data_IF_134894936123
#
_entry.id   IF_134894936123
#
_cell.length_a   1.000
_cell.length_b   1.000
_cell.length_c   1.000
_cell.angle_alpha   90.00
_cell.angle_beta   90.00
_cell.angle_gamma   90.00
#
_symmetry.space_group_name_H-M   'P 1'
#
loop_
_entity.id
_entity.type
_entity.pdbx_description
1 polymer ?
#
# COMPACT_ATOMS: atom_id res chain seq x y z
N UNK A 1 0.11 -0.90 -22.65
CA UNK A 1 0.81 -1.49 -21.49
C UNK A 1 1.57 -0.87 -20.17
N UNK A 2 1.07 -1.61 -19.09
CA UNK A 2 1.19 -1.33 -17.49
C UNK A 2 2.66 -1.99 -17.07
N UNK A 3 3.08 -1.23 -16.33
CA UNK A 3 4.37 -1.55 -15.46
C UNK A 3 3.87 -1.07 -13.71
N UNK A 4 3.30 -2.34 -13.16
CA UNK A 4 2.71 -2.16 -11.84
C UNK A 4 4.17 -2.47 -10.79
N UNK A 5 4.21 -1.49 -9.75
CA UNK A 5 5.50 -1.21 -8.90
C UNK A 5 4.48 -1.46 -7.80
N UNK A 6 4.69 -3.10 -7.39
CA UNK A 6 3.92 -3.14 -5.88
C UNK A 6 5.09 -3.46 -4.59
N UNK A 7 5.02 -2.94 -3.50
CA UNK A 7 5.87 -3.04 -2.23
C UNK A 7 4.95 -3.61 -1.48
N UNK A 8 5.57 -4.79 -0.48
CA UNK A 8 4.41 -5.01 0.31
C UNK A 8 3.79 -6.80 -0.61
N UNK A 9 4.07 -6.93 -1.68
CA UNK A 9 3.42 -7.67 -2.76
C UNK A 9 2.91 -8.81 -2.56
N UNK A 10 3.63 -9.48 -0.91
CA UNK A 10 3.66 -10.81 -0.58
C UNK A 10 2.29 -10.50 0.67
N UNK A 11 1.91 -9.41 1.13
CA UNK A 11 0.73 -9.36 1.92
C UNK A 11 -0.69 -9.99 0.78
N UNK A 12 -1.56 -10.66 2.11
CA UNK A 12 -2.45 -10.72 1.47
C UNK A 12 -3.42 -9.97 0.67
N UNK A 13 -3.16 -8.87 0.74
CA UNK A 13 -4.03 -7.49 -0.04
C UNK A 13 -2.90 -7.29 -1.46
N UNK A 14 -1.46 -7.47 -1.45
CA UNK A 14 -0.88 -7.11 -2.39
C UNK A 14 -1.10 -8.45 -2.94
N UNK A 15 -1.39 -9.94 -2.45
CA UNK A 15 -1.41 -10.99 -3.87
C UNK A 15 -2.60 -10.73 -4.51
N UNK A 16 -3.97 -10.59 -3.73
CA UNK A 16 -5.30 -10.57 -4.09
C UNK A 16 -5.44 -8.97 -5.33
N UNK A 17 -4.35 -8.18 -5.17
CA UNK A 17 -4.71 -7.14 -5.95
C UNK A 17 -3.59 -7.62 -7.72
N UNK A 18 -2.59 -8.44 -7.07
CA UNK A 18 -1.43 -8.38 -8.19
C UNK A 18 -2.98 -9.37 -9.19
N UNK A 19 -3.54 -10.46 -8.79
CA UNK A 19 -4.56 -11.28 -9.26
C UNK A 19 -5.53 -10.49 -9.84
N UNK A 20 -6.49 -9.46 -9.03
CA UNK A 20 -7.15 -8.65 -9.92
C UNK A 20 -6.86 -8.20 -10.79
N UNK A 21 -5.59 -7.31 -10.72
CA UNK A 21 -4.84 -6.18 -12.13
C UNK A 21 -4.68 -7.35 -13.29
N UNK A 22 -4.26 -8.82 -13.24
CA UNK A 22 -4.21 -9.47 -13.93
C UNK A 22 -4.99 -10.29 -14.96
N UNK A 23 -6.21 -10.30 -14.13
CA UNK A 23 -7.26 -10.49 -14.85
C UNK A 23 -7.97 -10.49 -16.47
N UNK A 24 -7.48 -8.84 -16.73
CA UNK A 24 -7.96 -8.50 -17.88
C UNK A 24 -6.72 -7.48 -18.53
N UNK A 25 -5.53 -7.77 -18.18
CA UNK A 25 -4.34 -7.59 -18.33
C UNK A 25 -3.68 -7.36 -19.82
N UNK A 26 -3.12 -6.31 -20.59
CA UNK A 26 -2.83 -6.66 -21.59
C UNK A 26 -2.05 -7.50 -21.48
N UNK A 27 -0.78 -7.73 -22.90
CA UNK A 27 -0.17 -9.22 -22.71
C UNK A 27 1.30 -9.02 -22.28
N UNK A 28 1.69 -7.65 -22.53
CA UNK A 28 2.97 -6.64 -22.22
C UNK A 28 2.70 -6.17 -21.09
N UNK A 29 1.98 -6.50 -20.19
CA UNK A 29 1.35 -5.78 -18.05
C UNK A 29 2.95 -6.53 -17.55
N UNK A 30 3.84 -5.99 -16.96
CA UNK A 30 4.68 -6.53 -16.57
C UNK A 30 4.51 -5.90 -14.83
N UNK A 31 4.44 -7.09 -13.19
CA UNK A 31 4.75 -6.90 -12.23
C UNK A 31 5.42 -6.69 -11.65
N UNK A 32 6.20 -5.72 -10.51
CA UNK A 32 7.25 -5.37 -10.32
C UNK A 32 7.03 -6.05 -9.10
N UNK A 33 7.24 -7.30 -8.06
CA UNK A 33 6.86 -7.25 -7.37
C UNK A 33 7.79 -7.57 -5.69
N UNK A 34 7.80 -6.28 -4.53
CA UNK A 34 8.57 -6.22 -3.76
C UNK A 34 7.81 -7.20 -2.40
N UNK A 35 8.95 -8.29 -1.86
CA UNK A 35 8.81 -8.77 -0.79
C UNK A 35 9.80 -8.72 0.11
N UNK A 36 9.61 -9.13 1.27
CA UNK A 36 10.92 -9.54 2.21
C UNK A 36 11.01 -10.47 2.93
N UNK A 37 11.90 -11.21 2.62
CA UNK A 37 12.19 -12.71 3.37
C UNK A 37 10.54 -13.83 2.51
N UNK A 38 10.00 -13.36 2.08
CA UNK A 38 8.67 -14.18 1.83
C UNK A 38 7.98 -13.92 0.19
N UNK A 39 8.91 -13.79 -0.29
CA UNK A 39 8.96 -13.91 -2.05
C UNK A 39 8.60 -15.10 -2.76
N UNK A 40 8.63 -16.46 -2.04
CA UNK A 40 8.18 -17.90 -2.29
C UNK A 40 6.46 -17.53 -2.55
N UNK A 41 6.26 -16.71 -1.72
CA UNK A 41 4.25 -16.50 -1.43
C UNK A 41 3.96 -16.18 -2.80
N UNK A 42 4.71 -15.47 -4.09
CA UNK A 42 3.97 -15.07 -5.02
C UNK A 42 4.35 -16.32 -6.04
N UNK A 43 4.72 -17.67 -5.45
CA UNK A 43 4.90 -18.64 -6.96
C UNK A 43 3.88 -19.20 -7.52
N UNK A 44 2.75 -19.12 -6.81
CA UNK A 44 1.57 -19.54 -7.41
C UNK A 44 1.06 -18.28 -8.37
N UNK A 45 1.18 -17.19 -8.42
CA UNK A 45 0.66 -16.57 -8.81
C UNK A 45 1.73 -16.15 -9.96
N UNK A 46 3.17 -16.41 -9.93
CA UNK A 46 4.20 -16.34 -10.89
C UNK A 46 3.91 -17.66 -12.20
N UNK A 47 3.38 -18.69 -11.41
CA UNK A 47 3.45 -19.98 -12.19
C UNK A 47 2.06 -19.96 -12.86
N UNK A 48 0.86 -19.08 -12.50
CA UNK A 48 -0.21 -18.45 -13.28
C UNK A 48 -0.10 -17.64 -14.23
N UNK A 49 0.76 -17.16 -14.56
CA UNK A 49 0.79 -15.68 -15.36
C UNK A 49 2.66 -15.43 -15.52
N UNK A 50 2.89 -16.04 -16.01
CA UNK A 50 4.65 -16.53 -16.56
C UNK A 50 5.15 -15.41 -17.43
N UNK A 51 5.91 -14.80 -16.98
CA UNK A 51 6.98 -13.40 -17.47
C UNK A 51 6.61 -12.25 -17.05
N UNK A 52 5.13 -12.52 -16.20
CA UNK A 52 4.91 -11.31 -16.02
C UNK A 52 4.98 -10.44 -14.83
N UNK A 53 5.40 -11.50 -13.75
CA UNK A 53 5.95 -11.12 -12.34
C UNK A 53 7.26 -11.22 -12.42
N UNK A 54 7.61 -10.22 -11.59
CA UNK A 54 9.19 -10.07 -11.32
C UNK A 54 9.47 -9.66 -9.80
N UNK A 55 9.40 -11.01 -8.82
CA UNK A 55 9.65 -10.57 -7.47
C UNK A 55 11.04 -10.26 -7.29
N UNK A 56 10.79 -9.22 -6.20
CA UNK A 56 12.41 -8.82 -5.64
C UNK A 56 12.58 -9.06 -4.00
N UNK A 57 12.99 -9.36 -3.59
CA UNK A 57 13.59 -9.81 -1.97
C UNK A 57 14.12 -8.30 -1.39
N UNK A 58 13.37 -7.81 -0.91
CA UNK A 58 14.07 -6.52 -0.24
C UNK A 58 13.76 -5.83 1.13
N UNK A 59 14.62 -5.50 2.43
CA UNK A 59 14.04 -5.21 3.72
C UNK A 59 14.13 -3.25 2.92
N UNK A 60 13.11 -3.25 3.38
CA UNK A 60 12.65 -1.51 3.22
C UNK A 60 12.69 -1.26 4.21
N UNK A 61 13.41 -1.83 5.02
CA UNK A 61 13.45 -0.87 6.84
C UNK A 61 15.28 -0.64 6.54
N UNK A 62 15.88 -1.67 5.58
CA UNK A 62 17.27 -0.94 4.94
C UNK A 62 17.35 0.16 4.25
N UNK A 63 18.02 1.55 4.29
CA UNK A 63 18.09 2.40 3.57
C UNK A 63 18.74 2.08 1.88
N UNK A 64 19.90 1.46 2.36
CA UNK A 64 21.32 1.12 1.59
C UNK A 64 20.01 0.12 0.71
N UNK A 65 19.62 -1.34 1.15
CA UNK A 65 19.43 -1.87 0.18
C UNK A 65 17.58 -1.05 -0.62
N UNK A 66 16.94 -0.19 -0.03
CA UNK A 66 16.18 0.14 -0.79
C UNK A 66 16.59 1.49 -1.47
N UNK A 67 17.98 1.90 -1.71
CA UNK A 67 18.74 3.07 -2.85
C UNK A 67 19.14 1.93 -4.11
N UNK A 68 19.63 0.64 -3.62
CA UNK A 68 20.12 -0.11 -4.53
C UNK A 68 18.45 -0.91 -5.43
N UNK A 69 17.65 -1.02 -4.71
CA UNK A 69 16.37 -1.30 -5.51
C UNK A 69 15.88 0.24 -6.13
N UNK A 70 16.02 1.50 -6.04
CA UNK A 70 15.62 2.13 -6.76
C UNK A 70 16.56 2.19 -7.92
N UNK A 71 17.80 2.17 -8.05
CA UNK A 71 19.02 1.72 -9.32
C UNK A 71 18.38 0.41 -10.05
N UNK A 72 17.88 -0.56 -9.19
CA UNK A 72 17.49 -1.06 -10.47
C UNK A 72 16.08 -1.29 -10.69
N UNK A 73 15.24 0.10 -10.77
CA UNK A 73 14.20 -0.08 -11.02
C UNK A 73 14.67 1.06 -12.45
N UNK A 74 15.57 1.81 -11.98
CA UNK A 74 15.84 2.90 -12.98
C UNK A 74 16.56 2.15 -14.70
N UNK A 75 17.29 0.81 -14.50
CA UNK A 75 17.56 0.26 -15.28
C UNK A 75 16.23 -0.87 -16.28
N UNK A 76 15.09 -1.14 -15.46
CA UNK A 76 14.06 -1.93 -15.92
C UNK A 76 12.94 -1.04 -16.77
N UNK A 77 11.71 -1.57 -16.96
CA UNK A 77 10.82 -1.32 -17.69
C UNK A 77 9.77 0.17 -16.81
N UNK A 78 10.51 1.04 -17.10
CA UNK A 78 9.60 2.62 -16.30
C UNK A 78 8.25 1.79 -15.31
N UNK A 79 8.27 2.17 -14.09
CA UNK A 79 6.45 2.27 -13.59
C UNK A 79 5.43 3.13 -13.95
N UNK A 80 4.35 2.78 -14.26
CA UNK A 80 2.82 3.50 -14.38
C UNK A 80 2.42 3.21 -13.32
N UNK A 81 2.39 2.61 -12.77
CA UNK A 81 1.78 2.42 -11.56
C UNK A 81 2.55 2.08 -10.60
N UNK A 82 2.28 2.87 -8.87
CA UNK A 82 3.14 2.92 -8.09
C UNK A 82 2.06 2.28 -6.55
N UNK A 83 2.04 1.18 -5.96
CA UNK A 83 1.22 0.79 -5.07
C UNK A 83 2.22 0.81 -3.78
N UNK A 84 2.07 1.13 -2.69
CA UNK A 84 3.17 1.35 -1.77
C UNK A 84 1.60 0.53 -0.21
N UNK A 85 2.20 -1.03 0.18
CA UNK A 85 1.58 -1.37 1.35
C UNK A 85 2.14 -1.55 2.28
N UNK A 86 3.32 -2.09 2.66
CA UNK A 86 4.21 -2.19 3.55
C UNK A 86 4.06 -1.46 5.02
N UNK A 87 4.23 -2.34 5.98
CA UNK A 87 4.10 -1.84 7.79
C UNK A 87 4.33 -2.65 8.37
N UNK A 88 5.42 -2.18 9.14
CA UNK A 88 5.27 -3.27 10.78
C UNK A 88 3.56 -3.61 11.11
N UNK A 89 3.78 -4.73 11.75
CA UNK A 89 2.37 -5.36 12.36
C UNK A 89 2.14 -4.25 13.70
N UNK A 90 0.72 -3.77 14.02
CA UNK A 90 0.69 -2.86 14.92
C UNK A 90 0.77 -3.39 16.09
N UNK A 91 1.28 -2.53 17.00
CA UNK A 91 1.53 -2.55 18.53
C UNK A 91 0.91 -1.49 19.37
N UNK A 92 -0.21 -2.05 20.10
CA UNK A 92 -0.91 -1.55 20.96
C UNK A 92 -0.22 -1.33 22.44
N UNK A 93 0.37 -0.31 22.31
CA UNK A 93 1.10 0.11 23.76
C UNK A 93 1.04 1.27 24.21
N UNK A 94 0.66 2.09 25.25
CA UNK A 94 0.55 2.92 26.50
C UNK A 94 1.29 4.27 25.90
N UNK A 95 1.45 5.64 25.35
CA UNK A 95 2.18 6.26 24.94
C UNK A 95 3.72 6.60 25.84
N UNK A 96 3.52 6.39 27.35
CA UNK A 96 4.45 5.95 28.18
C UNK A 96 5.24 4.74 27.64
N UNK A 97 4.85 3.95 27.45
CA UNK A 97 6.13 2.53 26.86
C UNK A 97 6.19 2.98 25.54
N UNK A 98 6.18 3.81 24.15
CA UNK A 98 6.22 4.22 23.37
C UNK A 98 7.99 3.62 22.99
N UNK A 99 7.90 2.73 21.59
CA UNK A 99 8.97 1.75 21.12
C UNK A 99 9.60 2.29 20.28
N UNK A 100 10.91 3.93 20.71
CA UNK A 100 11.24 4.47 19.27
C UNK A 100 11.77 3.89 18.02
N UNK A 101 12.34 3.01 18.79
CA UNK A 101 13.29 1.80 17.87
C UNK A 101 12.56 1.33 16.70
N UNK A 102 11.30 0.57 17.55
CA UNK A 102 10.64 0.06 16.62
C UNK A 102 9.86 0.97 15.73
N UNK A 103 9.14 1.88 15.82
CA UNK A 103 8.70 3.34 15.64
C UNK A 103 9.38 4.20 14.17
N UNK A 104 11.23 4.36 14.41
CA UNK A 104 11.98 4.61 13.54
C UNK A 104 11.79 3.21 12.30
N UNK A 105 12.00 1.57 12.96
CA UNK A 105 12.14 0.73 11.80
C UNK A 105 10.56 1.39 10.94
N UNK A 106 9.84 1.10 11.31
CA UNK A 106 8.44 1.16 10.76
C UNK A 106 8.50 2.57 10.06
N UNK A 107 8.97 3.65 10.72
CA UNK A 107 9.11 4.53 9.26
C UNK A 107 9.81 4.60 8.16
N UNK A 108 11.08 4.05 8.52
CA UNK A 108 11.38 3.50 7.13
C UNK A 108 11.11 2.67 6.44
N UNK A 109 10.25 1.49 6.67
CA UNK A 109 9.57 0.53 5.78
C UNK A 109 7.98 1.63 5.10
N UNK A 110 7.14 2.47 6.18
CA UNK A 110 6.47 2.92 5.35
C UNK A 110 6.75 4.42 4.72
N UNK A 111 7.37 4.92 5.55
CA UNK A 111 8.14 6.51 5.01
C UNK A 111 9.08 6.65 4.22
N UNK A 112 10.00 6.65 4.41
CA UNK A 112 11.65 6.80 3.91
C UNK A 112 11.64 5.94 2.41
N UNK A 113 10.89 5.26 2.44
CA UNK A 113 11.25 4.35 1.20
C UNK A 113 10.03 4.48 0.46
N UNK A 114 8.88 4.80 0.89
CA UNK A 114 7.82 5.77 -0.42
C UNK A 114 8.55 6.79 -0.69
N UNK A 115 8.96 7.77 -0.49
CA UNK A 115 9.59 8.83 -0.67
C UNK A 115 10.98 8.18 -1.74
N UNK A 116 11.72 7.99 -0.92
CA UNK A 116 12.81 7.32 -2.04
C UNK A 116 12.11 6.74 -3.49
N UNK A 117 10.90 5.46 -3.49
CA UNK A 117 10.90 5.08 -4.53
C UNK A 117 10.05 6.06 -5.42
N UNK A 118 8.99 7.11 -4.49
CA UNK A 118 8.70 8.40 -5.75
C UNK A 118 9.15 8.83 -5.96
N UNK A 119 10.14 8.99 -5.87
CA UNK A 119 11.76 10.40 -6.71
C UNK A 119 12.24 9.18 -7.18
N UNK A 120 12.02 8.44 -7.47
CA UNK A 120 12.53 6.95 -8.28
C UNK A 120 11.51 6.99 -9.79
N UNK A 121 10.49 6.77 -9.61
CA UNK A 121 9.14 6.38 -10.52
C UNK A 121 8.50 7.65 -11.07
N UNK A 122 8.22 9.36 -9.90
CA UNK A 122 7.48 10.09 -10.66
C UNK A 122 7.90 10.75 -12.10
N UNK A 123 9.46 10.78 -11.97
CA UNK A 123 10.13 11.67 -12.77
C UNK A 123 9.85 11.07 -14.55
N UNK A 124 9.41 9.59 -14.16
CA UNK A 124 9.50 8.99 -15.89
C UNK A 124 7.52 9.44 -16.06
N UNK A 125 7.15 9.16 -14.97
CA UNK A 125 5.47 9.17 -14.93
C UNK A 125 4.99 10.86 -15.61
N UNK A 126 5.64 11.76 -15.03
CA UNK A 126 5.71 13.00 -15.69
C UNK A 126 5.80 12.98 -16.61
N UNK A 127 6.79 12.46 -17.11
CA UNK A 127 7.42 12.62 -19.01
C UNK A 127 6.81 12.02 -19.50
N UNK A 128 5.90 10.73 -19.20
CA UNK A 128 4.65 10.17 -19.81
C UNK A 128 4.04 10.33 -19.72
N UNK A 129 3.12 11.59 -18.71
CA UNK A 129 1.77 12.26 -19.06
C UNK A 129 1.39 11.67 -18.61
N UNK A 130 1.14 10.45 -17.57
CA UNK A 130 0.53 9.25 -17.42
C UNK A 130 1.22 8.67 -15.94
N UNK A 131 0.25 8.49 -14.32
CA UNK A 131 1.13 7.71 -13.49
C UNK A 131 -0.03 7.17 -12.54
N UNK A 132 -0.07 6.64 -11.58
CA UNK A 132 -1.04 6.31 -10.65
C UNK A 132 0.24 6.01 -9.65
N UNK A 133 -0.43 6.31 -8.55
CA UNK A 133 0.25 5.84 -6.74
C UNK A 133 -0.77 6.23 -6.14
N UNK A 134 -0.90 4.91 -5.14
CA UNK A 134 -2.18 4.49 -4.08
C UNK A 134 -0.58 4.14 -3.09
N UNK A 135 -1.12 4.77 -2.05
CA UNK A 135 -0.99 4.25 -0.61
C UNK A 135 -2.12 3.95 0.38
N UNK A 136 -1.84 3.11 0.84
CA UNK A 136 -2.52 2.25 2.07
C UNK A 136 -2.70 2.86 3.59
N UNK A 137 -3.48 3.93 3.98
CA UNK A 137 -3.68 3.99 5.12
C UNK A 137 -4.92 2.94 6.01
N UNK A 138 -5.43 3.87 7.08
CA UNK A 138 -6.11 3.35 7.67
C UNK A 138 -7.22 3.92 8.35
N UNK A 139 -8.47 3.50 8.81
CA UNK A 139 -9.63 4.25 9.13
C UNK A 139 -9.30 4.47 10.49
N UNK A 140 -8.28 4.37 11.41
CA UNK A 140 -8.03 5.16 12.04
C UNK A 140 -7.15 6.48 12.08
N UNK A 141 -7.05 6.52 10.78
CA UNK A 141 -7.11 8.43 10.16
C UNK A 141 -7.84 8.92 10.32
N UNK A 142 -9.08 8.36 9.75
CA UNK A 142 -10.33 9.31 9.82
C UNK A 142 -11.21 9.69 10.61
N UNK A 143 -10.96 9.78 12.06
CA UNK A 143 -11.56 10.02 12.87
C UNK A 143 -10.65 10.04 14.10
N UNK A 144 -11.27 9.71 15.41
CA UNK A 144 -10.55 9.58 16.60
C UNK A 144 -10.05 8.43 16.67
N UNK A 145 -8.88 7.96 16.50
CA UNK A 145 -8.27 6.87 16.73
C UNK A 145 -8.46 6.04 17.73
N UNK A 146 -8.23 4.77 17.79
CA UNK A 146 -8.06 3.90 19.17
C UNK A 146 -6.85 4.06 19.92
N UNK A 147 -7.03 3.99 21.30
CA UNK A 147 -6.03 4.34 22.22
C UNK A 147 -5.02 3.21 22.53
N UNK A 148 -3.88 3.65 22.41
CA UNK A 148 -2.41 3.34 22.55
C UNK A 148 -1.93 2.24 21.06
N UNK A 149 -2.40 3.77 19.67
CA UNK A 149 -2.52 3.25 18.42
C UNK A 149 -0.83 4.10 18.00
N UNK A 150 -0.56 5.17 18.52
CA UNK A 150 0.40 6.73 18.34
C UNK A 150 1.17 6.35 17.74
N UNK A 151 1.85 5.32 17.19
CA UNK A 151 2.94 5.20 16.45
C UNK A 151 2.41 4.81 14.51
N UNK A 152 1.08 3.37 15.07
CA UNK A 152 0.71 3.31 13.85
C UNK A 152 0.05 4.43 12.93
N UNK A 153 -0.61 4.86 13.63
CA UNK A 153 -1.24 6.17 13.23
C UNK A 153 -0.68 7.58 13.02
N UNK A 154 0.70 7.79 13.27
CA UNK A 154 1.34 8.84 13.10
C UNK A 154 2.09 8.76 12.00
N UNK A 155 2.08 7.34 11.73
CA UNK A 155 2.99 6.77 10.46
C UNK A 155 2.14 6.55 9.41
N UNK A 156 0.76 6.05 9.50
CA UNK A 156 -0.49 5.82 8.37
C UNK A 156 -1.41 7.64 8.09
N UNK A 157 -0.60 8.70 9.31
CA UNK A 157 -1.02 10.15 8.76
C UNK A 157 0.09 10.85 7.84
N UNK A 158 1.31 10.35 7.85
CA UNK A 158 2.58 10.88 6.98
C UNK A 158 1.97 10.53 5.33
N UNK A 159 1.62 9.05 5.47
CA UNK A 159 1.61 8.65 4.16
C UNK A 159 0.36 9.96 3.57
N UNK A 160 -0.52 9.79 4.37
CA UNK A 160 -1.63 10.97 3.15
C UNK A 160 -1.25 12.47 3.24
N UNK A 161 -0.23 12.90 4.25
CA UNK A 161 0.37 14.23 3.93
C UNK A 161 1.23 13.99 3.03
N UNK A 162 1.90 12.80 2.37
CA UNK A 162 2.78 12.86 0.97
C UNK A 162 1.65 12.17 0.25
N UNK A 163 0.74 12.30 0.28
CA UNK A 163 0.11 11.64 -0.83
C UNK A 163 -0.88 12.79 -1.65
N UNK A 164 -1.43 13.83 -0.34
CA UNK A 164 -1.51 14.77 -0.64
C UNK A 164 -0.81 16.37 -1.37
N UNK A 165 0.17 16.21 -1.05
CA UNK A 165 1.36 16.98 -1.58
C UNK A 165 1.60 16.50 -3.03
N UNK A 166 1.96 15.01 -3.15
CA UNK A 166 2.28 14.39 -4.46
C UNK A 166 0.97 14.97 -5.30
N UNK A 167 0.05 14.86 -5.03
CA UNK A 167 -1.43 14.81 -5.58
C UNK A 167 -1.50 16.35 -6.17
N UNK A 168 -0.92 17.23 -6.10
CA UNK A 168 -1.46 18.48 -6.01
C UNK A 168 0.20 18.84 -7.34
N UNK A 169 1.35 18.40 -6.49
CA UNK A 169 2.48 18.91 -7.51
C UNK A 169 2.68 17.56 -8.65
N UNK A 170 1.86 16.51 -9.03
CA UNK A 170 2.04 16.32 -10.28
C UNK A 170 0.99 16.25 -11.12
N UNK A 171 -0.78 16.64 -10.33
CA UNK A 171 -1.88 16.56 -11.14
C UNK A 171 -1.54 17.14 -12.63
N UNK A 172 -0.92 17.88 -13.04
CA UNK A 172 -0.79 18.86 -14.36
C UNK A 172 -0.06 18.03 -14.77
N UNK A 173 0.69 16.79 -14.78
CA UNK A 173 1.44 15.99 -15.43
C UNK A 173 0.66 14.24 -15.78
N UNK A 174 -0.40 14.43 -15.57
CA UNK A 174 -1.64 13.04 -15.33
C UNK A 174 -1.55 11.94 -14.83
N UNK A 175 -0.73 12.24 -13.61
CA UNK A 175 -0.36 11.36 -12.32
C UNK A 175 -1.32 11.66 -11.54
N UNK A 176 -2.15 10.91 -11.00
CA UNK A 176 -2.90 10.61 -9.98
C UNK A 176 -2.50 10.05 -8.65
N UNK A 177 -2.46 10.79 -7.37
CA UNK A 177 -1.56 10.24 -6.31
C UNK A 177 -3.01 10.11 -5.02
N UNK A 178 -3.64 8.70 -4.97
CA UNK A 178 -4.76 8.41 -3.95
C UNK A 178 -4.58 7.24 -2.70
N UNK A 179 -4.90 7.40 -1.71
CA UNK A 179 -5.42 6.19 -0.54
C UNK A 179 -6.36 6.14 -0.39
N UNK A 180 -6.41 4.44 -0.24
CA UNK A 180 -7.21 3.75 0.28
C UNK A 180 -7.36 3.78 2.18
N UNK A 181 -8.31 3.73 2.78
CA UNK A 181 -8.08 3.49 4.30
C UNK A 181 -9.27 2.50 4.68
N UNK A 182 -8.74 0.81 4.70
CA UNK A 182 -9.93 0.06 5.09
C UNK A 182 -9.64 0.05 6.66
N UNK A 183 -10.81 -0.27 7.55
CA UNK A 183 -11.39 -0.55 8.74
C UNK A 183 -10.53 -2.24 8.74
N UNK A 184 -10.61 -2.72 10.32
CA UNK A 184 -10.12 -3.72 10.40
C UNK A 184 -10.03 -4.78 9.43
N UNK A 185 -9.07 -5.50 9.13
CA UNK A 185 -9.37 -6.67 7.94
C UNK A 185 -8.84 -7.77 7.53
N UNK A 186 -9.36 -8.64 8.28
CA UNK A 186 -8.89 -10.19 8.28
C UNK A 186 -8.19 -10.64 7.03
N UNK A 187 -6.33 -10.49 7.52
CA UNK A 187 -5.77 -11.11 6.47
C UNK A 187 -4.35 -11.35 8.06
N UNK A 188 -2.90 -12.05 7.51
CA UNK A 188 -2.02 -12.27 8.44
C UNK A 188 -1.69 -11.22 8.91
N UNK A 189 -2.19 -9.88 8.66
CA UNK A 189 -1.37 -8.88 9.45
C UNK A 189 -1.56 -8.76 10.83
N UNK A 190 -2.75 -9.76 11.28
CA UNK A 190 -3.55 -9.34 12.94
C UNK A 190 -3.20 -10.92 13.10
N UNK A 191 -2.35 -11.72 12.79
CA UNK A 191 -1.78 -12.93 13.49
C UNK A 191 -1.16 -12.81 15.04
N UNK A 192 -1.05 -11.50 15.18
CA UNK A 192 -0.76 -11.31 16.55
C UNK A 192 -1.64 -10.23 17.54
N UNK A 193 -2.73 -9.84 17.14
CA UNK A 193 -3.85 -9.52 17.71
C UNK A 193 -4.73 -10.76 18.20
N UNK A 194 -5.07 -10.40 19.18
CA UNK A 194 -5.85 -11.18 20.00
C UNK A 194 -7.43 -11.24 19.38
N UNK A 195 -7.70 -12.47 19.22
CA UNK A 195 -8.89 -13.06 18.69
C UNK A 195 -10.26 -12.09 19.40
N UNK A 196 -9.89 -12.11 20.72
CA UNK A 196 -11.45 -11.04 20.98
C UNK A 196 -11.32 -9.76 20.62
N UNK A 197 -10.19 -9.06 20.51
CA UNK A 197 -10.43 -7.12 19.75
C UNK A 197 -10.26 -8.18 18.29
N UNK A 198 -10.30 -8.93 17.50
CA UNK A 198 -10.72 -9.04 15.95
C UNK A 198 -12.32 -9.40 16.05
N UNK A 199 -12.66 -9.82 16.72
CA UNK A 199 -14.38 -10.19 17.02
C UNK A 199 -15.05 -9.16 17.83
N UNK A 200 -14.43 -8.09 18.50
CA UNK A 200 -14.96 -6.81 18.93
C UNK A 200 -14.62 -6.43 17.72
N UNK A 201 -14.18 -5.77 16.90
CA UNK A 201 -14.33 -4.76 15.61
C UNK A 201 -15.39 -4.90 14.85
N UNK A 202 -15.48 -6.79 14.97
CA UNK A 202 -16.15 -6.92 13.77
C UNK A 202 -17.95 -6.33 14.21
N UNK A 203 -18.33 -7.17 15.30
CA UNK A 203 -19.25 -6.84 16.52
C UNK A 203 -19.53 -5.24 16.41
N UNK A 204 -18.36 -4.23 15.95
CA UNK A 204 -18.81 -3.43 16.20
C UNK A 204 -19.09 -2.31 14.98
N UNK A 205 -18.55 -2.97 13.78
CA UNK A 205 -18.59 -2.72 12.70
C UNK A 205 -20.29 -2.72 12.05
N UNK A 206 -20.76 -1.34 11.42
CA UNK A 206 -22.57 -1.31 11.33
C UNK A 206 -22.64 -2.58 10.11
N UNK A 207 -21.29 -2.83 9.28
CA UNK A 207 -21.59 -4.21 8.68
C UNK A 207 -21.90 -5.77 9.14
N UNK A 208 -21.82 -5.38 10.71
CA UNK A 208 -21.17 -6.91 11.36
C UNK A 208 -20.48 -7.67 11.57
N UNK A 209 -19.06 -7.03 10.39
CA UNK A 209 -18.25 -7.68 10.09
C UNK A 209 -16.88 -6.96 10.17
N UNK A 210 -15.78 -7.72 9.73
CA UNK A 210 -14.26 -6.83 9.49
C UNK A 210 -14.38 -6.70 7.84
N UNK A 211 -13.50 -6.62 7.21
CA UNK A 211 -13.44 -6.02 5.97
C UNK A 211 -12.00 -7.61 5.47
N UNK A 212 -12.35 -7.83 4.44
CA UNK A 212 -10.97 -8.81 3.94
C UNK A 212 -10.52 -7.95 2.42
N UNK A 213 -9.55 -8.93 2.08
CA UNK A 213 -9.03 -8.05 0.62
C UNK A 213 -9.82 -7.96 -0.46
N UNK A 214 -10.84 -9.20 -0.67
CA UNK A 214 -12.03 -8.58 -1.52
C UNK A 214 -12.73 -7.13 -1.44
N UNK A 215 -13.22 -6.86 -0.40
CA UNK A 215 -13.50 -5.63 0.13
C UNK A 215 -12.86 -4.23 -0.47
N UNK A 216 -11.63 -4.24 -0.63
CA UNK A 216 -10.33 -3.51 -0.16
C UNK A 216 -10.28 -3.60 -1.96
N UNK A 217 -9.76 -4.82 -2.67
CA UNK A 217 -8.59 -4.57 -3.74
C UNK A 217 -9.87 -3.94 -5.01
N UNK A 218 -11.35 -4.01 -5.16
CA UNK A 218 -12.18 -3.52 -6.03
C UNK A 218 -11.76 -2.09 -6.34
N UNK A 219 -12.07 -1.26 -4.80
CA UNK A 219 -11.43 0.32 -4.67
C UNK A 219 -9.83 0.55 -5.20
N UNK A 220 -9.32 0.02 -4.80
CA UNK A 220 -7.89 0.20 -5.63
C UNK A 220 -7.46 -0.07 -6.62
N UNK A 221 -8.48 -1.32 -7.35
CA UNK A 221 -7.91 -1.60 -8.44
C UNK A 221 -8.44 -0.25 -9.50
N UNK A 222 -9.87 0.17 -8.89
CA UNK A 222 -10.61 1.17 -9.53
C UNK A 222 -9.55 2.64 -9.54
N UNK A 223 -8.86 3.09 -8.46
CA UNK A 223 -8.08 4.01 -8.25
C UNK A 223 -7.45 4.35 -9.39
N UNK A 224 -6.80 2.80 -9.69
CA UNK A 224 -5.68 2.22 -10.64
C UNK A 224 -5.76 2.74 -11.78
N UNK A 225 -7.48 2.58 -12.47
CA UNK A 225 -7.35 2.24 -13.49
C UNK A 225 -7.46 4.32 -14.09
N UNK A 226 -7.72 3.68 -15.55
CA UNK A 226 -8.07 5.58 -16.25
C UNK A 226 -9.06 5.67 -16.24
N UNK A 227 -9.97 5.26 -15.29
CA UNK A 227 -11.74 5.66 -15.31
C UNK A 227 -11.58 6.60 -14.53
N UNK A 228 -10.34 6.42 -13.30
CA UNK A 228 -10.62 7.28 -11.90
C UNK A 228 -8.78 8.35 -12.62
N UNK A 229 -9.19 9.01 -13.98
CA UNK A 229 -7.94 9.77 -13.71
C UNK A 229 -8.32 11.20 -13.79
N UNK A 230 -9.27 11.61 -13.43
CA UNK A 230 -9.82 12.84 -12.92
C UNK A 230 -9.77 12.63 -10.79
N UNK A 231 -9.23 11.79 -10.40
CA UNK A 231 -9.46 11.98 -8.91
C UNK A 231 -7.59 11.55 -8.34
N UNK A 232 -7.31 12.42 -7.66
CA UNK A 232 -6.02 12.55 -6.87
C UNK A 232 -6.23 13.38 -5.87
N UNK A 233 -5.64 13.02 -4.61
CA UNK A 233 -5.55 13.53 -3.28
C UNK A 233 -5.91 12.92 -2.47
N UNK A 234 -6.96 12.24 -2.81
CA UNK A 234 -8.20 11.56 -1.93
C UNK A 234 -7.54 10.63 -0.98
N UNK A 235 -8.33 9.88 0.07
CA UNK A 235 -8.09 9.19 0.88
C UNK A 235 -9.57 8.39 0.96
N UNK A 236 -9.71 7.36 0.37
CA UNK A 236 -11.02 6.39 0.30
C UNK A 236 -11.40 5.48 1.30
N UNK A 237 -11.91 6.10 1.90
CA UNK A 237 -12.97 4.91 3.07
C UNK A 237 -13.44 3.92 2.84
N UNK A 238 -12.84 2.55 3.23
CA UNK A 238 -13.75 1.40 2.98
C UNK A 238 -13.34 0.59 4.55
N UNK A 239 -14.56 1.28 5.03
CA UNK A 239 -14.85 0.94 6.68
C UNK A 239 -16.31 0.03 6.65
N UNK A 240 -16.83 -0.10 5.72
CA UNK A 240 -18.23 -0.71 5.81
C UNK A 240 -19.39 -0.09 7.28
N UNK A 241 -19.03 1.73 7.09
CA UNK A 241 -19.69 2.60 7.73
C UNK A 241 -19.16 2.96 9.42
N UNK A 242 -17.98 1.99 9.52
CA UNK A 242 -17.48 2.42 10.84
C UNK A 242 -16.48 3.86 11.07
N UNK A 243 -16.49 4.70 10.06
CA UNK A 243 -16.44 5.97 9.80
C UNK A 243 -16.37 6.66 8.32
N UNK A 244 -16.94 7.54 9.36
CA UNK A 244 -17.90 8.70 8.09
C UNK A 244 -17.48 9.78 8.16
N UNK A 245 -17.01 10.34 6.91
CA UNK A 245 -15.95 11.61 6.65
C UNK A 245 -17.01 12.52 5.70
#
# INVERSE_FOLDING_TARGET
SYTYLITGATSDVGRALIERLLQNAAPDTVVLAQGCGDVDKLTPLIAAHPGVIRPFDVDLSDPYKVDTFCQLLAGGPAPTHFIHLPALPVVNAKFKNFDEVRFEKDWEVQIHSAVKLCKAVLPAMAKAKFGRVLFIQTSYTLGAPPKNTAAYVMAKNALGGLCRSLAVEYARFGVTVNCVAPSMMETNFLKDTPDLIVQAAAAENPMGRNATPADVVPAMAFLLSDEAGFITGVTLPITGGSAIV
#
